data_IF_638231086440
#
_entry.id   IF_638231086440
#
_cell.length_a   1.000
_cell.length_b   1.000
_cell.length_c   1.000
_cell.angle_alpha   90.00
_cell.angle_beta   90.00
_cell.angle_gamma   90.00
#
_symmetry.space_group_name_H-M   'P 1'
#
loop_
_entity.id
_entity.type
_entity.pdbx_description
1 polymer ?
#
# COMPACT_ATOMS: atom_id res chain seq x y z
N UNK A 1 9.44 -24.63 1.91
CA UNK A 1 8.90 -23.41 1.57
C UNK A 1 8.33 -22.51 3.10
N UNK A 2 8.92 -21.43 2.88
CA UNK A 2 8.35 -20.18 4.13
C UNK A 2 6.93 -19.76 3.56
N UNK A 3 5.59 -20.23 4.64
CA UNK A 3 4.28 -19.59 3.71
C UNK A 3 4.32 -18.30 4.69
N UNK A 4 4.31 -16.64 4.08
CA UNK A 4 4.00 -15.73 5.22
C UNK A 4 2.53 -15.09 4.39
N UNK A 5 1.74 -15.23 5.41
CA UNK A 5 0.36 -13.83 5.22
C UNK A 5 0.35 -12.42 5.05
N UNK A 6 0.40 -11.96 3.61
CA UNK A 6 -0.11 -10.54 3.85
C UNK A 6 -1.30 -10.26 4.02
N UNK A 7 -1.69 -9.22 4.75
CA UNK A 7 -2.94 -9.26 5.25
C UNK A 7 -3.08 -7.40 4.64
N UNK A 8 -3.59 -7.18 3.59
CA UNK A 8 -3.65 -6.08 2.84
C UNK A 8 -5.19 -5.41 2.93
N UNK A 9 -5.41 -3.66 2.83
CA UNK A 9 -6.40 -3.12 2.91
C UNK A 9 -7.24 -3.55 1.74
N UNK A 10 -7.06 -3.18 0.58
CA UNK A 10 -7.85 -2.93 -0.43
C UNK A 10 -7.60 -3.87 -1.98
N UNK A 11 -8.31 -3.49 -3.06
CA UNK A 11 -8.08 -5.11 -4.55
C UNK A 11 -6.52 -4.06 -4.60
N UNK A 12 -5.86 -2.97 -4.60
CA UNK A 12 -5.14 -2.40 -5.53
C UNK A 12 -3.73 -2.97 -4.60
N UNK A 13 -4.00 -2.93 -3.21
CA UNK A 13 -2.45 -4.06 -2.78
C UNK A 13 -2.25 -4.98 -3.28
N UNK A 14 -3.72 -5.85 -2.89
CA UNK A 14 -3.55 -7.20 -3.50
C UNK A 14 -2.97 -8.24 -4.80
N UNK A 15 -3.29 -6.86 -5.72
CA UNK A 15 -2.70 -7.03 -7.27
C UNK A 15 -1.30 -6.85 -7.45
N UNK A 16 -0.67 -5.65 -6.33
CA UNK A 16 0.72 -5.34 -6.19
C UNK A 16 1.31 -6.60 -5.59
N UNK A 17 0.61 -6.93 -4.54
CA UNK A 17 1.11 -8.34 -3.69
C UNK A 17 1.40 -9.51 -4.89
N UNK A 18 0.27 -9.54 -5.66
CA UNK A 18 0.46 -10.68 -6.31
C UNK A 18 1.24 -10.70 -7.52
N UNK A 19 1.22 -9.78 -8.10
CA UNK A 19 2.12 -9.46 -9.54
C UNK A 19 3.73 -9.18 -9.14
N UNK A 20 3.73 -8.44 -8.47
CA UNK A 20 4.87 -7.98 -8.06
C UNK A 20 5.89 -8.73 -6.67
N UNK A 21 5.23 -8.60 -5.65
CA UNK A 21 5.72 -9.35 -4.49
C UNK A 21 5.97 -10.49 -4.43
N UNK A 22 4.91 -11.50 -4.70
CA UNK A 22 4.82 -12.59 -4.84
C UNK A 22 5.71 -13.21 -5.39
N UNK A 23 5.35 -13.08 -6.80
CA UNK A 23 7.13 -13.68 -7.51
C UNK A 23 8.68 -13.06 -7.21
N UNK A 24 8.54 -12.21 -6.54
CA UNK A 24 10.11 -11.91 -5.66
C UNK A 24 10.30 -12.69 -4.95
N UNK A 25 9.45 -12.40 -3.97
CA UNK A 25 9.51 -13.64 -2.62
C UNK A 25 9.59 -15.40 -2.99
N UNK A 26 9.21 -15.49 -4.06
CA UNK A 26 9.17 -17.00 -4.45
C UNK A 26 10.85 -17.51 -5.02
N UNK A 27 11.75 -16.53 -5.61
CA UNK A 27 13.10 -16.70 -5.86
C UNK A 27 13.99 -16.63 -4.92
N UNK A 28 12.86 -16.51 -3.48
CA UNK A 28 14.32 -16.94 -2.47
C UNK A 28 13.20 -17.93 -0.99
N UNK A 29 12.36 -18.99 -1.70
CA UNK A 29 11.88 -19.89 -1.56
C UNK A 29 10.52 -19.64 -0.52
N UNK A 30 9.89 -18.44 -0.43
CA UNK A 30 9.07 -17.66 0.22
C UNK A 30 7.69 -18.30 -0.51
N UNK A 31 6.38 -18.06 0.29
CA UNK A 31 5.39 -17.98 -0.90
C UNK A 31 4.38 -17.30 0.30
N UNK A 32 4.38 -16.20 -0.32
CA UNK A 32 3.85 -15.04 0.19
C UNK A 32 2.27 -14.77 -0.30
N UNK A 33 0.92 -14.97 0.49
CA UNK A 33 -0.25 -14.90 0.43
C UNK A 33 -0.87 -13.75 0.40
N UNK A 34 -1.47 -13.03 -0.32
CA UNK A 34 -1.87 -12.38 -0.21
C UNK A 34 -3.70 -12.15 0.09
N UNK A 35 -3.77 -11.41 1.56
CA UNK A 35 -5.23 -11.35 2.09
C UNK A 35 -5.74 -10.05 2.01
N UNK A 36 -7.23 -10.04 1.34
CA UNK A 36 -7.88 -8.68 1.70
C UNK A 36 -8.64 -8.66 2.90
N UNK A 37 -8.26 -7.87 4.02
CA UNK A 37 -9.13 -7.49 5.49
C UNK A 37 -10.79 -7.36 5.07
N UNK A 38 -11.24 -8.70 5.70
CA UNK A 38 -12.48 -8.31 5.83
C UNK A 38 -12.97 -7.21 6.16
N UNK A 39 -14.12 -6.32 5.42
CA UNK A 39 -14.66 -5.05 5.64
C UNK A 39 -15.86 -5.46 5.69
N UNK A 40 -16.44 -5.29 7.33
CA UNK A 40 -17.80 -5.84 7.75
C UNK A 40 -18.45 -4.76 7.48
N UNK A 41 -19.66 -5.12 6.91
CA UNK A 41 -20.26 -4.54 6.45
C UNK A 41 -20.91 -2.78 7.71
N UNK A 42 -20.85 -2.29 7.51
CA UNK A 42 -20.68 -0.75 8.24
C UNK A 42 -22.20 -0.55 8.59
N UNK A 43 -22.46 -0.91 9.69
CA UNK A 43 -24.21 -0.84 10.37
C UNK A 43 -24.24 0.87 9.60
N UNK A 44 -23.53 1.74 9.56
CA UNK A 44 -24.31 2.64 8.82
C UNK A 44 -24.43 2.84 7.43
N UNK A 45 -24.44 1.71 7.00
CA UNK A 45 -24.69 1.63 5.01
C UNK A 45 -24.21 2.44 4.18
N UNK A 46 -22.96 2.72 5.02
CA UNK A 46 -22.16 3.54 3.63
C UNK A 46 -21.17 2.77 2.86
N UNK A 47 -21.11 2.50 1.63
CA UNK A 47 -20.17 1.77 0.80
C UNK A 47 -19.03 2.87 0.59
N UNK A 48 -17.94 2.68 1.63
CA UNK A 48 -16.99 3.09 1.47
C UNK A 48 -15.71 2.21 0.74
N UNK A 49 -15.74 2.80 -0.68
CA UNK A 49 -14.10 2.00 -1.10
C UNK A 49 -13.22 2.41 -0.32
N UNK A 50 -13.24 1.40 -0.03
CA UNK A 50 -11.08 1.78 0.65
C UNK A 50 -11.73 1.01 2.26
N UNK A 51 -11.06 0.34 2.92
CA UNK A 51 -11.31 -0.26 4.22
C UNK A 51 -10.70 0.51 5.00
N UNK A 52 -11.64 0.54 6.40
CA UNK A 52 -11.50 1.04 7.23
C UNK A 52 -10.90 0.56 8.39
N UNK A 53 -9.63 0.47 8.54
CA UNK A 53 -8.43 -0.14 8.95
C UNK A 53 -8.57 0.34 10.47
N UNK A 54 -8.67 -0.90 11.88
CA UNK A 54 -8.66 -0.83 12.96
C UNK A 54 -8.07 -1.78 13.47
N UNK A 55 -7.79 -1.21 14.90
CA UNK A 55 -6.82 -2.18 15.88
C UNK A 55 -7.87 -3.54 16.21
N UNK A 56 -8.70 -3.51 15.88
CA UNK A 56 -9.63 -4.32 16.14
C UNK A 56 -9.82 -5.35 15.40
N UNK A 57 -9.99 -4.95 14.76
CA UNK A 57 -9.86 -5.72 13.04
C UNK A 57 -8.79 -6.48 12.75
N UNK A 58 -7.79 -5.91 13.05
CA UNK A 58 -6.63 -6.18 12.77
C UNK A 58 -6.17 -7.39 13.54
N UNK A 59 -6.53 -7.58 14.78
CA UNK A 59 -6.63 -8.62 15.74
C UNK A 59 -7.31 -9.70 15.37
N UNK A 60 -8.41 -9.47 14.87
CA UNK A 60 -9.40 -10.58 14.63
C UNK A 60 -9.12 -11.15 13.08
N UNK A 61 -8.07 -10.50 12.44
CA UNK A 61 -7.83 -10.79 11.15
C UNK A 61 -6.38 -11.67 11.12
N UNK A 62 -5.71 -11.46 12.61
CA UNK A 62 -4.50 -12.05 12.72
C UNK A 62 -4.29 -13.43 13.54
N UNK A 63 -5.54 -13.35 14.02
CA UNK A 63 -5.85 -14.69 15.12
C UNK A 63 -5.81 -15.57 14.31
N UNK A 64 -6.96 -15.22 13.29
CA UNK A 64 -7.39 -16.55 12.09
C UNK A 64 -6.26 -17.33 11.32
N UNK A 65 -5.36 -16.20 11.00
CA UNK A 65 -3.97 -16.72 10.22
C UNK A 65 -3.44 -17.12 11.13
N UNK A 66 -2.90 -16.93 12.14
CA UNK A 66 -1.58 -17.54 12.73
C UNK A 66 -1.60 -18.95 13.12
N UNK A 67 -2.78 -20.14 13.09
CA UNK A 67 -2.55 -20.98 13.02
C UNK A 67 -1.88 -21.92 11.17
N UNK A 68 -1.91 -21.16 10.43
CA UNK A 68 -2.28 -21.38 8.84
C UNK A 68 -0.83 -20.92 8.40
N UNK A 69 -0.04 -20.58 9.04
CA UNK A 69 0.81 -19.26 8.23
C UNK A 69 2.18 -19.46 9.28
N UNK A 70 3.39 -19.47 8.60
CA UNK A 70 5.19 -19.42 9.38
C UNK A 70 5.08 -17.97 9.81
N UNK A 71 4.86 -17.12 9.38
CA UNK A 71 4.71 -15.66 9.28
C UNK A 71 3.64 -14.84 8.79
N UNK A 72 2.93 -13.52 9.33
CA UNK A 72 2.05 -13.00 8.99
C UNK A 72 3.22 -11.61 9.04
N UNK A 73 2.54 -10.54 7.90
CA UNK A 73 2.41 -9.38 8.22
C UNK A 73 1.21 -8.55 7.54
N UNK A 74 1.46 -7.01 7.43
CA UNK A 74 0.28 -6.31 7.23
C UNK A 74 0.89 -5.18 6.26
N UNK A 75 0.41 -4.71 5.09
CA UNK A 75 0.23 -4.34 3.95
C UNK A 75 -1.02 -2.95 4.45
N UNK A 76 -0.77 -1.71 5.62
CA UNK A 76 -1.96 -1.03 5.29
C UNK A 76 -1.50 0.52 5.36
N UNK A 77 -2.03 1.74 4.67
CA UNK A 77 -2.00 2.89 4.30
C UNK A 77 -2.06 3.68 6.09
N UNK A 78 -1.14 4.09 6.38
CA UNK A 78 -1.20 4.87 7.45
C UNK A 78 -2.41 6.10 7.64
N UNK A 79 -2.70 6.47 6.56
CA UNK A 79 -4.33 7.35 6.76
C UNK A 79 -5.24 5.93 6.34
N UNK A 80 -5.28 5.03 6.07
CA UNK A 80 -6.58 3.90 6.14
C UNK A 80 -6.78 4.06 7.88
N UNK A 81 -5.92 4.04 8.35
CA UNK A 81 -6.31 4.15 10.04
C UNK A 81 -7.04 4.88 10.43
N UNK A 82 -7.95 4.40 11.04
CA UNK A 82 -9.58 4.81 11.91
C UNK A 82 -9.19 4.35 13.77
N UNK A 83 -9.41 5.88 14.06
CA UNK A 83 -8.99 5.75 15.46
C UNK A 83 -8.18 5.07 15.57
N UNK A 84 -6.44 5.51 15.40
CA UNK A 84 -5.64 4.79 15.95
C UNK A 84 -5.14 5.94 17.16
N UNK A 85 -3.94 5.19 17.93
CA UNK A 85 -3.66 5.38 19.24
C UNK A 85 -2.91 6.71 18.95
N UNK A 86 -2.00 6.73 18.09
CA UNK A 86 -0.69 7.78 17.98
C UNK A 86 -0.56 7.94 16.48
N UNK A 87 -0.02 9.24 16.03
CA UNK A 87 -0.02 9.70 14.61
C UNK A 87 1.46 9.25 14.36
N UNK A 88 2.49 8.65 15.21
CA UNK A 88 3.82 7.47 15.09
C UNK A 88 3.76 6.54 14.87
N UNK A 89 4.02 6.21 13.20
CA UNK A 89 4.07 4.85 12.72
C UNK A 89 4.57 3.89 13.41
N UNK A 90 6.42 4.00 13.99
CA UNK A 90 7.06 3.29 14.54
C UNK A 90 6.40 2.54 15.91
N UNK A 91 5.62 3.87 16.78
CA UNK A 91 4.60 3.33 17.60
C UNK A 91 3.25 2.59 17.31
N UNK A 92 2.80 2.82 16.33
CA UNK A 92 1.52 2.58 15.79
C UNK A 92 1.88 1.04 15.67
N UNK A 93 2.98 0.40 14.89
CA UNK A 93 3.34 -0.92 14.68
C UNK A 93 3.58 -1.52 15.70
N UNK A 94 4.55 -1.10 17.03
CA UNK A 94 4.74 -1.39 18.28
C UNK A 94 3.38 -2.11 19.20
N UNK A 95 2.31 -0.87 18.83
CA UNK A 95 1.25 -1.26 20.39
C UNK A 95 0.59 -2.14 18.71
N UNK A 96 0.63 -2.31 17.92
CA UNK A 96 -0.05 -3.67 16.54
C UNK A 96 0.83 -4.59 17.17
N UNK A 97 2.27 -4.80 17.34
CA UNK A 97 2.74 -5.90 17.88
C UNK A 97 2.38 -6.62 18.95
N UNK A 98 2.74 -5.83 20.11
CA UNK A 98 2.01 -5.93 21.63
C UNK A 98 0.96 -6.68 21.65
N UNK A 99 -0.02 -6.61 20.83
CA UNK A 99 -1.34 -7.12 20.83
C UNK A 99 -1.24 -8.32 20.88
N UNK A 100 -0.33 -9.35 20.23
CA UNK A 100 0.14 -10.21 20.03
C UNK A 100 1.43 -11.17 20.65
N UNK A 101 0.97 -12.28 21.08
CA UNK A 101 2.58 -13.07 22.25
C UNK A 101 3.04 -13.64 20.86
N UNK A 102 3.15 -13.83 19.93
CA UNK A 102 3.35 -14.33 18.93
C UNK A 102 4.53 -14.03 17.81
N UNK A 103 5.35 -14.41 18.06
CA UNK A 103 6.81 -13.48 17.17
C UNK A 103 6.59 -13.94 15.46
N UNK A 104 5.81 -14.97 15.56
CA UNK A 104 4.91 -14.56 13.69
C UNK A 104 4.72 -13.77 13.06
N UNK A 105 3.80 -12.62 14.08
CA UNK A 105 3.59 -11.96 13.37
C UNK A 105 4.28 -9.91 13.59
N UNK A 106 4.61 -10.05 12.15
CA UNK A 106 5.30 -8.65 12.19
C UNK A 106 4.67 -7.46 11.17
N UNK A 107 3.63 -6.65 12.01
CA UNK A 107 3.12 -5.87 11.02
C UNK A 107 3.82 -4.82 10.58
N UNK A 108 3.00 -4.23 9.57
CA UNK A 108 3.92 -2.90 8.43
C UNK A 108 3.10 -2.15 8.17
N UNK A 109 3.01 -0.93 8.36
CA UNK A 109 2.35 0.16 8.09
C UNK A 109 3.05 0.80 6.81
N UNK A 110 2.43 1.26 5.86
CA UNK A 110 2.67 2.23 4.89
C UNK A 110 2.68 3.26 4.79
N UNK A 111 3.96 4.04 4.97
CA UNK A 111 3.66 5.48 5.37
C UNK A 111 3.36 6.18 4.28
N UNK A 112 1.93 6.72 5.11
CA UNK A 112 1.50 7.80 4.15
C UNK A 112 0.44 7.01 3.41
N UNK A 113 0.44 6.51 1.78
CA UNK A 113 -0.33 6.01 0.66
C UNK A 113 0.48 5.02 0.28
N UNK A 114 0.09 4.22 -0.60
CA UNK A 114 0.53 3.50 -1.20
C UNK A 114 1.15 3.78 -2.64
N UNK A 115 0.44 4.98 -3.06
CA UNK A 115 0.85 5.30 -4.10
C UNK A 115 1.87 6.41 -4.00
N UNK A 116 2.89 6.43 -2.84
CA UNK A 116 4.11 6.65 -2.69
C UNK A 116 5.50 5.86 -3.50
N UNK A 117 4.59 4.63 -3.31
CA UNK A 117 5.61 3.55 -3.93
C UNK A 117 6.08 3.57 -5.37
N UNK A 118 5.06 4.23 -6.00
CA UNK A 118 5.13 4.78 -7.78
C UNK A 118 6.04 5.73 -7.51
N UNK A 119 6.54 6.66 -7.03
CA UNK A 119 7.46 7.56 -7.16
C UNK A 119 9.37 6.90 -7.08
N UNK A 120 9.05 5.70 -6.66
CA UNK A 120 10.70 4.99 -6.74
C UNK A 120 11.32 4.67 -7.88
N UNK A 121 10.46 4.77 -8.95
CA UNK A 121 10.90 4.65 -10.57
C UNK A 121 10.04 5.40 -11.02
N UNK A 122 10.56 6.66 -11.35
CA UNK A 122 10.15 7.56 -12.45
C UNK A 122 9.97 6.85 -13.87
N UNK A 123 11.60 6.65 -14.37
CA UNK A 123 11.65 5.99 -15.51
C UNK A 123 10.34 4.83 -16.45
N UNK A 124 9.71 4.19 -15.01
CA UNK A 124 9.51 3.68 -15.56
C UNK A 124 7.63 3.91 -16.30
N UNK A 125 7.12 4.97 -16.41
CA UNK A 125 6.33 5.85 -16.36
C UNK A 125 6.46 6.55 -18.52
N UNK A 126 7.91 6.75 -18.08
CA UNK A 126 8.06 6.61 -19.81
C UNK A 126 8.12 5.44 -20.67
N UNK A 127 8.94 4.22 -20.42
CA UNK A 127 8.56 2.69 -20.74
C UNK A 127 6.85 2.44 -21.09
N UNK A 128 5.90 2.99 -20.46
CA UNK A 128 4.86 2.47 -20.42
C UNK A 128 3.89 3.39 -20.69
N UNK A 129 4.25 4.78 -20.89
CA UNK A 129 3.52 5.60 -21.66
C UNK A 129 3.97 6.06 -22.98
N UNK A 130 5.55 5.85 -23.01
CA UNK A 130 6.24 5.62 -24.67
C UNK A 130 6.02 7.62 -24.59
N UNK A 131 6.25 8.40 -23.75
CA UNK A 131 6.21 9.03 -23.11
C UNK A 131 7.08 9.88 -22.03
N UNK A 132 7.81 11.40 -22.08
CA UNK A 132 8.92 11.42 -21.08
C UNK A 132 8.30 12.49 -20.17
N UNK A 133 7.30 13.02 -20.61
CA UNK A 133 6.47 13.94 -19.96
C UNK A 133 5.86 13.80 -18.36
N UNK A 134 5.20 12.88 -18.25
CA UNK A 134 5.12 12.42 -16.74
C UNK A 134 6.08 11.74 -15.88
N UNK A 135 7.14 11.12 -16.59
CA UNK A 135 8.35 10.31 -15.77
C UNK A 135 9.02 11.79 -15.16
N UNK A 136 9.03 13.00 -16.18
CA UNK A 136 9.73 14.31 -15.86
C UNK A 136 9.20 14.84 -14.63
N UNK A 137 7.59 14.92 -14.86
CA UNK A 137 7.29 15.51 -13.96
C UNK A 137 7.36 14.94 -12.22
N UNK A 138 7.13 13.59 -12.36
CA UNK A 138 7.25 13.00 -11.22
C UNK A 138 8.66 12.57 -10.47
N UNK A 139 9.52 12.85 -11.86
CA UNK A 139 11.35 13.10 -11.21
C UNK A 139 11.52 14.51 -11.08
N UNK A 140 10.97 15.68 -11.23
CA UNK A 140 10.97 17.04 -10.50
C UNK A 140 10.27 16.82 -8.77
N UNK A 141 9.08 15.96 -8.83
CA UNK A 141 8.72 16.03 -7.39
C UNK A 141 9.54 15.04 -6.47
N UNK A 142 10.32 14.06 -7.08
CA UNK A 142 11.29 13.21 -6.46
C UNK A 142 12.27 14.09 -5.91
N UNK A 143 12.90 14.55 -7.19
CA UNK A 143 14.19 15.48 -6.48
C UNK A 143 13.79 16.78 -5.45
N UNK A 144 12.74 16.75 -5.11
CA UNK A 144 12.50 17.67 -4.20
C UNK A 144 12.34 17.32 -2.53
N UNK A 145 12.48 15.77 -2.30
CA UNK A 145 12.31 15.44 -1.56
C UNK A 145 13.79 14.18 -1.38
N UNK A 146 14.01 14.56 -0.13
CA UNK A 146 15.58 13.54 0.14
C UNK A 146 14.91 12.06 0.38
N UNK A 147 13.57 11.73 0.39
CA UNK A 147 13.01 10.64 0.24
C UNK A 147 11.62 10.35 0.41
N UNK A 148 11.29 9.31 -0.70
CA UNK A 148 9.64 9.23 -1.62
C UNK A 148 8.85 9.06 0.05
N UNK A 149 9.25 8.77 0.70
CA UNK A 149 8.12 8.55 1.58
C UNK A 149 7.55 10.01 2.51
N UNK A 150 8.89 11.08 2.12
CA UNK A 150 8.26 12.47 2.38
C UNK A 150 7.49 12.88 1.66
N UNK A 151 7.03 12.78 0.22
CA UNK A 151 6.29 13.15 -0.69
C UNK A 151 4.56 13.37 -0.38
N UNK A 152 4.33 13.69 1.03
CA UNK A 152 3.15 13.86 1.36
C UNK A 152 3.41 15.56 2.38
N UNK A 153 3.08 16.40 1.99
CA UNK A 153 3.05 17.59 2.84
C UNK A 153 1.64 18.32 3.37
N UNK A 154 0.66 17.20 2.87
CA UNK A 154 -0.90 18.03 2.99
C UNK A 154 -2.03 17.42 2.26
N UNK A 155 -2.78 17.74 2.91
CA UNK A 155 -4.15 16.75 1.71
C UNK A 155 -4.21 16.63 0.42
N UNK A 156 -3.76 18.05 0.02
CA UNK A 156 -4.08 18.18 -1.41
C UNK A 156 -2.79 17.92 -2.07
N UNK A 157 -0.99 17.56 -1.21
CA UNK A 157 -0.63 17.04 -1.98
C UNK A 157 0.06 15.45 -1.78
N UNK A 158 -0.84 14.97 -0.99
CA UNK A 158 -1.04 14.03 -1.02
C UNK A 158 -0.47 12.73 -2.71
N UNK A 159 0.10 11.68 -2.11
CA UNK A 159 0.65 10.95 -3.37
C UNK A 159 -0.63 10.33 -4.80
N UNK A 160 -1.62 10.09 -3.93
CA UNK A 160 -2.71 10.08 -5.13
C UNK A 160 -3.51 11.40 -5.76
N UNK A 161 -3.21 12.49 -5.39
CA UNK A 161 -3.92 13.60 -5.37
C UNK A 161 -2.77 14.19 -6.54
N UNK A 162 -1.27 13.94 -6.51
CA UNK A 162 -0.49 14.01 -7.29
C UNK A 162 -0.67 13.22 -8.56
N UNK A 163 -0.87 11.93 -8.67
CA UNK A 163 -1.23 10.91 -9.73
C UNK A 163 -2.33 11.76 -10.18
N UNK A 164 -3.34 12.34 -9.87
CA UNK A 164 -4.46 12.17 -10.24
C UNK A 164 -4.11 13.41 -11.23
N UNK A 165 -3.50 14.84 -11.12
CA UNK A 165 -3.18 15.87 -11.54
C UNK A 165 -2.30 15.46 -12.39
N UNK A 166 -1.54 14.47 -12.55
CA UNK A 166 -0.66 13.73 -13.81
C UNK A 166 -1.32 13.53 -14.78
N UNK A 167 -1.96 12.45 -14.44
CA UNK A 167 -3.21 11.37 -15.30
C UNK A 167 -4.16 12.59 -15.94
N UNK A 168 -4.33 13.92 -15.48
CA UNK A 168 -5.37 14.87 -15.65
C UNK A 168 -4.27 15.44 -17.06
N UNK A 169 -3.38 15.53 -16.66
CA UNK A 169 -2.38 16.05 -18.12
C UNK A 169 -2.03 15.35 -19.36
N UNK A 170 -2.28 13.86 -18.64
CA UNK A 170 -2.24 13.03 -19.75
C UNK A 170 -3.49 12.86 -20.38
N UNK A 171 -4.35 13.12 -20.07
CA UNK A 171 -5.66 13.18 -20.83
C UNK A 171 -5.74 14.26 -21.87
N UNK A 172 -5.17 15.15 -21.43
CA UNK A 172 -5.18 16.40 -21.85
C UNK A 172 -4.43 16.31 -23.41
N UNK A 173 -3.29 15.78 -22.94
CA UNK A 173 -2.13 15.62 -24.23
C UNK A 173 -2.43 14.33 -24.99
N UNK A 174 -3.69 13.54 -24.65
CA UNK A 174 -4.10 12.26 -25.32
C UNK A 174 -3.38 11.51 -25.34
N UNK A 175 -2.46 11.12 -24.65
CA UNK A 175 -1.17 10.49 -23.96
C UNK A 175 -2.35 9.19 -23.74
N UNK A 176 -1.93 7.68 -24.54
CA UNK A 176 -2.48 6.56 -24.15
C UNK A 176 -1.30 5.57 -23.75
N UNK A 177 -1.19 4.26 -23.11
CA UNK A 177 -0.32 3.63 -22.70
C UNK A 177 0.24 2.85 -23.43
N UNK A 178 1.01 2.31 -24.07
CA UNK A 178 1.33 1.64 -25.06
C UNK A 178 1.28 0.12 -25.09
N UNK A 179 0.50 -0.69 -24.01
CA UNK A 179 0.13 -1.70 -23.86
C UNK A 179 -1.17 -1.72 -23.54
N UNK A 180 -1.42 -1.04 -24.04
CA UNK A 180 -3.08 -1.50 -24.40
C UNK A 180 -4.10 -2.92 -25.20
N UNK A 181 -3.84 -4.23 -24.68
CA UNK A 181 -3.92 -5.13 -25.21
C UNK A 181 -4.16 -6.54 -24.22
#
# INVERSE_FOLDING_TARGET
MIRIAISVEGQTENEFCKKVLTPFFRTHNIELTPIIIATSKDKCGRKHKGGCVNIDRIKSEIEKLLPNYDYITTFYDFYGFSNRPTDNIDELERIIFELFSDRKFIPYIQKYEFETLLFSKPEYFEEYFGNNKIAKEIKKIVDTYNDIELINDSPQTAPHKRFEKLFEIEDRLNIRPMHSH
#
